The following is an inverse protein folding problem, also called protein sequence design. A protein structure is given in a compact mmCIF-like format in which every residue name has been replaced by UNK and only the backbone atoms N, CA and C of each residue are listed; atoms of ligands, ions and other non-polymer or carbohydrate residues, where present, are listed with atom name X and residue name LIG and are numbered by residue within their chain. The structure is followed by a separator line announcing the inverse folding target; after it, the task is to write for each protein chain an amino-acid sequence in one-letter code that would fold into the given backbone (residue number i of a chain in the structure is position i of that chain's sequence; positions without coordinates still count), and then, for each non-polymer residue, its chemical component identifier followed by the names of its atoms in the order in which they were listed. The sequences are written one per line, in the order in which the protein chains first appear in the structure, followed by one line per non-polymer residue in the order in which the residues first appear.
data_IF_352454465795
#
_entry.id   IF_352454465795
#
_cell.length_a   1.000
_cell.length_b   1.000
_cell.length_c   1.000
_cell.angle_alpha   90.00
_cell.angle_beta   90.00
_cell.angle_gamma   90.00
#
_symmetry.space_group_name_H-M   'P 1'
#
loop_
_entity.id
_entity.type
_entity.pdbx_description
1 polymer ?
#
# COMPACT_ATOMS: atom_id res chain seq x y z
N UNK A 1 27.33 57.61 30.15
CA UNK A 1 26.02 57.93 29.42
C UNK A 1 25.80 56.33 28.08
N UNK A 2 24.94 55.29 28.64
CA UNK A 2 25.23 54.36 27.46
C UNK A 2 24.01 54.50 27.00
N UNK A 3 23.99 54.26 25.93
CA UNK A 3 22.67 54.37 25.13
C UNK A 3 21.85 52.87 25.16
N UNK A 4 21.15 52.16 25.70
CA UNK A 4 20.90 50.83 25.48
C UNK A 4 19.63 51.29 24.54
N UNK A 5 20.05 50.22 23.45
CA UNK A 5 19.56 49.93 22.22
C UNK A 5 17.99 49.42 22.72
N UNK A 6 17.24 49.62 22.09
CA UNK A 6 16.15 49.53 21.88
C UNK A 6 15.49 48.66 20.96
N UNK A 7 15.46 47.60 21.06
CA UNK A 7 15.13 46.19 20.00
C UNK A 7 13.92 46.73 18.87
N UNK A 8 13.66 47.08 18.33
CA UNK A 8 12.12 47.38 17.49
C UNK A 8 11.05 46.48 17.92
N UNK A 9 10.13 46.83 18.28
CA UNK A 9 8.68 46.05 18.33
C UNK A 9 8.42 45.06 17.26
N UNK A 10 9.14 44.63 16.28
CA UNK A 10 8.31 43.67 15.29
C UNK A 10 9.01 42.53 15.96
N UNK A 11 10.62 41.91 16.48
CA UNK A 11 10.91 41.20 17.23
C UNK A 11 10.15 40.02 17.93
N UNK A 12 9.25 41.02 18.88
CA UNK A 12 8.38 40.58 19.81
C UNK A 12 6.82 39.55 19.13
N UNK A 13 6.62 40.26 18.41
CA UNK A 13 5.40 39.79 17.08
C UNK A 13 5.65 38.70 16.40
N UNK A 14 7.05 38.36 15.99
CA UNK A 14 7.70 36.92 15.09
C UNK A 14 7.72 36.03 15.87
N UNK A 15 8.34 36.37 17.37
CA UNK A 15 8.57 35.21 18.40
C UNK A 15 7.40 35.10 19.21
N UNK A 16 6.59 35.90 19.35
CA UNK A 16 4.68 35.40 19.43
C UNK A 16 4.48 34.94 18.71
N UNK A 17 4.02 34.84 17.20
CA UNK A 17 3.77 34.10 16.35
C UNK A 17 3.98 32.99 16.23
N UNK A 18 5.62 32.74 16.52
CA UNK A 18 6.56 31.30 16.35
C UNK A 18 5.90 30.69 17.50
N UNK A 19 5.85 31.18 19.13
CA UNK A 19 5.51 30.48 19.81
C UNK A 19 3.73 29.88 19.80
N UNK A 20 3.08 30.67 19.08
CA UNK A 20 1.23 30.15 18.77
C UNK A 20 1.64 29.07 17.90
N UNK A 21 2.46 29.10 16.76
CA UNK A 21 2.35 27.93 15.77
C UNK A 21 3.24 27.05 17.06
N UNK A 22 4.27 27.02 17.56
CA UNK A 22 4.85 25.73 17.75
C UNK A 22 3.64 25.25 19.07
N UNK A 23 3.14 26.04 19.54
CA UNK A 23 2.07 25.63 20.95
C UNK A 23 0.90 24.82 20.01
N UNK A 24 0.54 25.14 18.52
CA UNK A 24 -0.35 24.65 17.97
C UNK A 24 -0.11 23.57 17.22
N UNK A 25 1.37 23.56 16.97
CA UNK A 25 1.93 21.88 16.32
C UNK A 25 1.77 21.19 17.39
N UNK A 26 2.36 21.41 18.71
CA UNK A 26 2.44 20.62 19.69
C UNK A 26 1.03 19.82 20.28
N UNK A 27 -0.04 20.56 20.04
CA UNK A 27 -1.70 20.30 20.14
C UNK A 27 -2.07 19.22 18.98
N UNK A 28 -1.68 19.60 18.38
CA UNK A 28 -1.89 19.01 17.23
C UNK A 28 -1.43 17.53 17.08
N UNK A 29 0.04 17.65 17.36
CA UNK A 29 0.90 16.09 17.93
C UNK A 29 0.37 15.22 19.05
N UNK A 30 -0.07 16.09 19.94
CA UNK A 30 -0.90 15.55 21.26
C UNK A 30 -2.25 14.96 20.60
N UNK A 31 -3.39 15.46 19.87
CA UNK A 31 -4.24 14.80 19.77
C UNK A 31 -4.28 14.08 18.54
N UNK A 32 -3.24 13.90 17.43
CA UNK A 32 -2.53 13.12 16.64
C UNK A 32 -2.45 11.58 17.65
N UNK A 33 -1.72 11.71 18.78
CA UNK A 33 -0.74 10.60 19.49
C UNK A 33 -1.97 10.37 20.44
N UNK A 34 -3.01 11.18 20.39
CA UNK A 34 -4.13 10.06 21.71
C UNK A 34 -5.52 9.43 20.66
N UNK A 35 -5.25 10.14 19.51
CA UNK A 35 -6.01 8.82 18.50
C UNK A 35 -5.84 7.48 18.49
N UNK A 36 -6.89 6.54 19.41
CA UNK A 36 -6.84 5.03 19.11
C UNK A 36 -8.14 4.75 17.65
N UNK A 37 -7.84 4.11 16.63
CA UNK A 37 -8.47 3.63 15.80
C UNK A 37 -8.15 2.32 15.74
N UNK A 38 -8.95 1.45 16.76
CA UNK A 38 -8.60 0.19 16.50
C UNK A 38 -9.27 -0.24 15.63
N UNK A 39 -8.59 -1.42 14.71
CA UNK A 39 -9.30 -2.46 13.71
C UNK A 39 -10.15 -2.72 14.13
N UNK A 40 -11.57 -2.48 13.39
CA UNK A 40 -12.90 -3.62 14.13
C UNK A 40 -13.57 -4.23 13.17
N UNK A 41 -13.43 -4.03 11.83
CA UNK A 41 -14.02 -5.43 11.00
C UNK A 41 -13.38 -4.84 9.24
N UNK A 42 -13.40 -5.75 8.77
CA UNK A 42 -13.53 -5.10 7.34
C UNK A 42 -14.29 -4.39 6.36
N UNK A 43 -15.22 -4.36 6.87
CA UNK A 43 -16.58 -3.27 7.00
C UNK A 43 -15.79 -1.59 7.41
N UNK A 44 -15.20 -1.51 8.12
CA UNK A 44 -14.66 -0.04 9.26
C UNK A 44 -13.53 0.01 8.00
N UNK A 45 -12.83 -0.75 7.35
CA UNK A 45 -11.66 -1.03 5.90
C UNK A 45 -12.04 -0.12 5.07
N UNK A 46 -13.73 -0.82 4.38
CA UNK A 46 -14.17 -0.06 3.27
C UNK A 46 -14.78 1.06 3.33
N UNK A 47 -15.67 1.54 5.00
CA UNK A 47 -15.55 3.05 4.86
C UNK A 47 -14.31 4.32 4.83
N UNK A 48 -13.25 3.53 5.26
CA UNK A 48 -12.28 4.39 4.98
C UNK A 48 -11.78 4.92 3.74
N UNK A 49 -11.40 3.62 3.13
CA UNK A 49 -11.58 4.07 1.41
C UNK A 49 -12.77 4.52 1.06
N UNK A 50 -13.88 4.84 1.07
CA UNK A 50 -14.95 4.95 0.40
C UNK A 50 -15.00 6.83 0.67
N UNK A 51 -14.72 7.06 2.33
CA UNK A 51 -13.98 8.44 2.37
C UNK A 51 -12.39 8.85 1.53
N UNK A 52 -11.95 8.51 1.38
CA UNK A 52 -10.64 8.88 1.08
C UNK A 52 -10.89 8.80 -0.94
N UNK A 53 -11.77 7.92 -1.42
CA UNK A 53 -12.15 8.19 -2.88
C UNK A 53 -12.89 9.11 -3.07
N UNK A 54 -13.97 9.69 -2.10
CA UNK A 54 -14.88 10.51 -2.01
C UNK A 54 -14.13 12.07 -2.04
N UNK A 55 -13.04 12.28 -1.07
CA UNK A 55 -12.40 13.38 -1.31
C UNK A 55 -11.87 13.89 -2.59
N UNK A 56 -11.12 12.36 -3.03
CA UNK A 56 -10.24 12.67 -3.97
C UNK A 56 -9.17 13.29 -3.99
N UNK A 57 -8.60 13.07 -2.82
CA UNK A 57 -7.29 13.95 -2.41
C UNK A 57 -6.01 13.27 -2.71
N UNK A 58 -5.88 11.75 -2.29
CA UNK A 58 -5.31 10.91 -2.88
C UNK A 58 -4.85 10.44 -4.63
N UNK A 59 -5.95 10.82 -5.20
CA UNK A 59 -6.40 10.94 -6.52
C UNK A 59 -5.97 12.26 -7.28
N UNK A 60 -5.65 13.24 -6.61
CA UNK A 60 -4.96 13.89 -7.40
C UNK A 60 -3.66 14.64 -7.06
N UNK A 61 -3.02 13.82 -5.59
CA UNK A 61 -1.78 14.25 -5.25
C UNK A 61 -1.12 12.89 -6.26
N UNK A 62 -1.52 11.68 -5.71
CA UNK A 62 -0.58 10.88 -6.01
C UNK A 62 -1.50 9.72 -7.39
N UNK A 63 -2.27 10.21 -8.30
CA UNK A 63 -2.71 9.61 -9.24
C UNK A 63 -3.36 8.67 -9.67
N UNK A 64 -3.73 7.79 -10.48
CA UNK A 64 -4.26 6.60 -10.03
C UNK A 64 -3.72 5.36 -9.70
N UNK A 65 -2.85 5.54 -8.76
CA UNK A 65 -2.20 4.29 -7.99
C UNK A 65 -1.61 4.51 -6.34
N UNK A 66 -2.96 4.00 -5.24
CA UNK A 66 -2.35 4.51 -3.94
C UNK A 66 -1.41 3.74 -3.30
N UNK A 67 -0.41 3.10 -3.87
CA UNK A 67 0.48 2.19 -3.51
C UNK A 67 1.90 2.92 -3.57
N UNK A 68 2.76 2.78 -3.38
CA UNK A 68 4.28 3.17 -3.57
C UNK A 68 5.06 2.45 -4.66
N UNK A 69 6.01 3.89 -5.08
CA UNK A 69 7.17 3.74 -6.48
C UNK A 69 7.79 3.26 -5.94
N UNK A 70 8.24 3.02 -7.39
CA UNK A 70 9.62 1.61 -7.30
C UNK A 70 10.46 2.71 -8.23
N UNK A 71 12.15 3.32 -7.04
CA UNK A 71 12.78 4.31 -7.74
C UNK A 71 13.83 3.79 -8.40
N UNK A 72 13.73 2.50 -8.80
CA UNK A 72 15.23 2.31 -9.05
C UNK A 72 16.55 1.24 -8.24
N UNK A 73 16.87 0.42 -8.33
CA UNK A 73 18.25 -0.12 -7.43
C UNK A 73 19.59 0.12 -7.83
N UNK A 74 20.72 0.98 -7.32
CA UNK A 74 19.91 2.08 -6.59
C UNK A 74 18.78 2.89 -6.91
N UNK A 75 18.35 3.28 -5.91
CA UNK A 75 16.75 4.41 -5.91
C UNK A 75 17.75 5.69 -6.51
N UNK A 76 16.60 6.32 -7.70
CA UNK A 76 17.13 7.96 -8.27
C UNK A 76 16.04 8.59 -7.66
N UNK A 77 16.63 10.15 -8.67
CA UNK A 77 15.32 10.70 -8.23
C UNK A 77 14.22 10.36 -9.75
N UNK A 78 13.31 10.54 -9.46
CA UNK A 78 11.63 9.85 -10.43
C UNK A 78 11.09 10.57 -10.41
N UNK A 79 10.20 11.49 -10.82
CA UNK A 79 9.01 11.78 -10.64
C UNK A 79 7.93 10.66 -9.79
N UNK A 80 7.22 11.21 -8.91
CA UNK A 80 6.87 10.34 -8.00
C UNK A 80 5.57 9.61 -8.58
N UNK A 81 4.60 9.99 -9.63
CA UNK A 81 3.38 8.98 -10.36
C UNK A 81 4.37 8.05 -11.32
N UNK A 82 5.34 8.66 -11.70
CA UNK A 82 6.22 7.76 -12.65
C UNK A 82 6.60 6.26 -12.32
N UNK A 83 7.42 7.07 -11.10
CA UNK A 83 7.78 6.00 -9.64
C UNK A 83 6.79 4.79 -9.90
N UNK A 84 5.68 5.01 -9.26
CA UNK A 84 4.42 4.17 -9.03
C UNK A 84 4.08 3.18 -10.65
N UNK A 85 4.04 3.71 -11.60
CA UNK A 85 4.14 3.07 -13.23
C UNK A 85 5.24 2.21 -13.39
N UNK A 86 6.51 2.51 -12.87
CA UNK A 86 7.54 1.83 -12.90
C UNK A 86 7.24 0.80 -11.57
N UNK A 87 6.86 0.73 -10.54
CA UNK A 87 6.32 -0.54 -9.44
C UNK A 87 5.88 -1.24 -10.59
N UNK A 88 4.69 -1.05 -11.29
CA UNK A 88 3.72 -2.10 -11.66
C UNK A 88 4.68 -2.62 -12.79
N UNK A 89 5.30 -1.90 -13.55
CA UNK A 89 5.94 -3.36 -14.90
C UNK A 89 7.30 -3.55 -13.95
N UNK A 90 8.16 -2.98 -12.45
CA UNK A 90 8.57 -3.99 -11.87
C UNK A 90 8.39 -5.18 -11.67
N UNK A 91 7.63 -4.68 -10.88
CA UNK A 91 7.17 -6.24 -10.41
C UNK A 91 6.32 -7.43 -11.12
N UNK A 92 5.72 -6.91 -12.54
CA UNK A 92 5.15 -7.76 -13.62
C UNK A 92 6.56 -8.21 -14.09
N UNK A 93 7.32 -7.85 -14.26
CA UNK A 93 8.84 -8.17 -14.77
C UNK A 93 9.40 -9.33 -13.94
N UNK A 94 9.84 -8.66 -12.22
CA UNK A 94 9.93 -9.78 -11.22
C UNK A 94 9.21 -11.02 -11.14
N UNK A 95 7.66 -11.15 -11.28
CA UNK A 95 6.74 -12.21 -10.48
C UNK A 95 7.17 -12.91 -12.14
N UNK A 96 7.39 -12.59 -12.90
CA UNK A 96 6.88 -13.05 -14.43
C UNK A 96 5.69 -12.82 -15.17
N UNK A 97 5.23 -11.72 -14.53
CA UNK A 97 3.65 -11.62 -15.66
C UNK A 97 3.90 -11.22 -16.52
N UNK A 98 4.40 -10.26 -16.77
CA UNK A 98 5.02 -9.93 -18.09
C UNK A 98 5.32 -11.02 -19.13
N UNK A 99 5.39 -12.17 -18.81
CA UNK A 99 5.77 -13.17 -19.91
C UNK A 99 4.37 -13.92 -20.16
N UNK A 100 3.38 -13.56 -19.56
CA UNK A 100 2.18 -14.31 -19.88
C UNK A 100 1.37 -14.01 -21.40
N UNK A 101 0.88 -15.06 -22.03
CA UNK A 101 0.56 -14.78 -23.25
C UNK A 101 -0.58 -14.20 -23.19
N UNK A 102 -0.99 -12.66 -24.15
CA UNK A 102 -2.26 -11.99 -24.36
C UNK A 102 -3.21 -12.76 -23.94
N UNK A 103 -4.75 -12.14 -23.41
CA UNK A 103 -5.50 -12.60 -23.00
C UNK A 103 -5.54 -14.11 -21.84
N UNK A 104 -4.77 -13.91 -21.29
CA UNK A 104 -4.38 -14.42 -19.81
C UNK A 104 -5.13 -13.56 -18.99
N UNK A 105 -5.99 -14.25 -18.11
CA UNK A 105 -6.78 -13.94 -16.99
C UNK A 105 -6.19 -13.41 -15.99
N UNK A 106 -6.29 -12.49 -15.21
CA UNK A 106 -5.36 -11.91 -13.92
C UNK A 106 -6.73 -11.66 -12.97
N UNK A 107 -6.67 -12.04 -11.76
CA UNK A 107 -7.06 -11.74 -10.98
C UNK A 107 -6.21 -10.26 -9.75
N UNK A 108 -6.84 -9.19 -9.96
CA UNK A 108 -6.32 -7.61 -9.03
C UNK A 108 -6.55 -7.68 -7.89
N UNK A 109 -6.35 -8.27 -6.54
CA UNK A 109 -7.17 -8.12 -5.18
C UNK A 109 -6.70 -7.02 -4.78
N UNK A 110 -7.57 -6.25 -4.00
CA UNK A 110 -7.17 -4.65 -3.54
C UNK A 110 -6.94 -3.35 -5.09
N UNK A 111 -7.42 -3.67 -5.93
CA UNK A 111 -7.38 -2.79 -6.89
C UNK A 111 -7.81 -1.17 -6.92
N UNK A 112 -7.85 -1.24 -5.49
CA UNK A 112 -8.38 0.39 -5.30
C UNK A 112 -9.06 0.80 -6.57
N UNK A 113 -8.61 1.81 -7.17
CA UNK A 113 -9.14 2.81 -8.19
C UNK A 113 -9.05 2.50 -9.56
N UNK A 114 -8.27 1.35 -9.83
CA UNK A 114 -7.84 0.38 -11.13
C UNK A 114 -6.67 0.18 -11.93
N UNK A 115 -5.53 1.25 -11.56
CA UNK A 115 -4.63 1.66 -11.81
C UNK A 115 -3.40 0.77 -12.59
N UNK A 116 -3.38 -0.10 -11.69
CA UNK A 116 -2.44 -1.48 -11.71
C UNK A 116 -3.17 -2.48 -13.18
N UNK A 117 -4.61 -2.41 -12.68
CA UNK A 117 -5.38 -3.28 -13.83
C UNK A 117 -5.26 -2.67 -14.86
N UNK A 118 -5.65 -1.24 -14.95
CA UNK A 118 -5.35 -0.89 -16.44
C UNK A 118 -3.78 -1.28 -17.32
N UNK A 119 -2.85 -0.69 -16.25
CA UNK A 119 -1.49 -0.87 -16.88
C UNK A 119 -1.48 -2.71 -17.55
N UNK A 120 -1.77 -3.59 -16.60
CA UNK A 120 -1.37 -4.95 -17.10
C UNK A 120 -2.09 -5.42 -18.33
N UNK A 121 -3.43 -4.75 -18.46
CA UNK A 121 -4.68 -4.88 -19.59
C UNK A 121 -3.88 -4.07 -21.08
N UNK A 122 -3.42 -3.00 -20.63
CA UNK A 122 -3.07 -2.18 -21.82
C UNK A 122 -1.81 -2.51 -22.25
N UNK A 123 -0.70 -2.77 -21.61
CA UNK A 123 0.61 -2.94 -21.66
C UNK A 123 0.90 -3.98 -22.10
N UNK A 124 0.37 -4.78 -21.23
CA UNK A 124 0.44 -6.55 -21.33
C UNK A 124 -0.81 -7.37 -21.77
N UNK A 125 -1.64 -6.56 -22.20
CA UNK A 125 -2.54 -6.96 -23.10
C UNK A 125 -3.21 -8.38 -22.30
N UNK A 126 -3.24 -8.53 -21.17
CA UNK A 126 -4.28 -9.22 -20.18
C UNK A 126 -5.46 -8.89 -20.00
N UNK A 127 -6.47 -10.01 -19.46
CA UNK A 127 -7.33 -9.71 -18.73
C UNK A 127 -7.68 -9.75 -17.78
N UNK A 128 -8.20 -8.30 -16.97
CA UNK A 128 -8.07 -8.59 -15.90
C UNK A 128 -9.52 -7.85 -15.09
N UNK A 129 -9.69 -8.88 -13.74
CA UNK A 129 -10.38 -8.97 -12.88
C UNK A 129 -10.15 -8.03 -11.18
N UNK A 130 -10.13 -6.36 -11.43
CA UNK A 130 -10.16 -5.93 -10.04
C UNK A 130 -11.23 -6.02 -9.25
N UNK A 131 -11.05 -6.79 -7.65
CA UNK A 131 -11.93 -6.29 -6.70
C UNK A 131 -11.32 -5.40 -5.98
N UNK A 132 -11.90 -4.58 -5.12
CA UNK A 132 -12.13 -4.00 -4.20
C UNK A 132 -13.21 -4.45 -3.17
N UNK A 133 -12.91 -4.52 -1.63
CA UNK A 133 -14.18 -4.03 -0.94
C UNK A 133 -14.62 -2.69 -1.05
N UNK A 134 -14.23 -1.73 -1.25
CA UNK A 134 -14.86 -0.33 -0.75
C UNK A 134 -15.64 -0.05 -2.51
N UNK A 135 -17.10 0.03 -2.19
CA UNK A 135 -17.90 0.07 -3.62
C UNK A 135 -17.34 1.81 -3.84
N UNK A 136 -16.90 2.47 -3.61
CA UNK A 136 -16.58 3.86 -3.93
C UNK A 136 -15.34 3.69 -4.66
N UNK A 137 -14.27 2.85 -4.40
CA UNK A 137 -13.00 2.37 -5.36
C UNK A 137 -13.71 1.84 -6.75
N UNK A 138 -14.24 0.85 -6.60
CA UNK A 138 -15.03 0.36 -7.29
C UNK A 138 -15.76 1.31 -8.76
N UNK A 139 -16.54 2.18 -7.97
CA UNK A 139 -17.11 2.58 -9.21
C UNK A 139 -16.55 3.99 -9.91
N UNK A 140 -14.99 4.40 -9.01
CA UNK A 140 -13.74 5.21 -9.08
C UNK A 140 -13.41 4.40 -11.14
N UNK A 141 -13.06 3.25 -10.07
CA UNK A 141 -12.32 2.17 -10.69
C UNK A 141 -12.74 2.04 -12.63
N UNK A 142 -14.55 1.68 -12.39
CA UNK A 142 -15.20 1.63 -13.65
C UNK A 142 -14.82 2.85 -14.24
N UNK A 143 -15.24 4.12 -13.89
CA UNK A 143 -15.26 5.55 -14.29
C UNK A 143 -13.99 5.99 -15.21
N UNK A 144 -12.89 5.53 -14.62
CA UNK A 144 -11.12 5.78 -14.74
C UNK A 144 -11.01 4.71 -16.41
N UNK A 145 -11.99 3.90 -16.14
CA UNK A 145 -11.45 2.79 -17.10
C UNK A 145 -12.12 2.91 -18.51
N UNK A 146 -11.37 3.09 -19.68
CA UNK A 146 -11.58 3.38 -20.55
C UNK A 146 -12.44 1.86 -21.27
N UNK A 147 -13.73 2.20 -21.95
CA UNK A 147 -14.90 1.13 -22.29
C UNK A 147 -13.71 -0.56 -23.29
N UNK A 148 -13.08 -0.24 -23.87
CA UNK A 148 -11.86 -1.05 -25.10
C UNK A 148 -11.04 -1.68 -24.28
N UNK A 149 -11.09 -1.46 -22.74
CA UNK A 149 -9.55 -1.78 -22.15
C UNK A 149 -10.07 -3.18 -21.46
N UNK A 150 -9.93 -4.12 -21.74
CA UNK A 150 -10.18 -5.87 -20.78
C UNK A 150 -10.16 -5.61 -19.80
N UNK A 151 -10.57 -4.54 -18.37
CA UNK A 151 -10.65 -4.37 -17.53
C UNK A 151 -11.58 -4.91 -16.69
N UNK A 152 -12.27 -5.57 -15.57
CA UNK A 152 -13.67 -5.68 -14.89
C UNK A 152 -13.83 -5.59 -13.81
N UNK A 153 -14.22 -4.52 -12.96
CA UNK A 153 -14.31 -4.21 -11.64
C UNK A 153 -15.42 -4.72 -10.43
N UNK A 154 -15.22 -5.39 -9.73
CA UNK A 154 -16.18 -6.25 -8.86
C UNK A 154 -16.43 -5.88 -7.13
N UNK A 155 -16.70 -5.67 -6.27
CA UNK A 155 -16.83 -5.44 -5.15
C UNK A 155 -16.69 -6.73 -4.48
N UNK A 156 -15.98 -6.87 -3.67
CA UNK A 156 -15.45 -8.52 -2.81
C UNK A 156 -14.36 -8.14 -2.36
N UNK A 157 -14.89 -9.02 -0.95
CA UNK A 157 -13.70 -9.46 -0.05
C UNK A 157 -12.87 -10.61 -0.04
N UNK A 158 -11.58 -10.07 0.07
CA UNK A 158 -10.54 -10.60 -0.56
C UNK A 158 -10.50 -12.23 0.36
N UNK A 159 -11.00 -12.15 1.51
CA UNK A 159 -11.10 -13.61 2.73
C UNK A 159 -12.10 -14.39 2.26
N UNK A 160 -13.51 -13.83 1.23
CA UNK A 160 -14.24 -14.94 1.04
C UNK A 160 -14.41 -14.30 -0.51
N UNK A 161 -13.53 -14.74 -1.39
CA UNK A 161 -13.86 -14.60 -3.03
C UNK A 161 -14.78 -15.51 -3.58
N UNK A 162 -15.96 -14.71 -4.34
CA UNK A 162 -17.85 -15.62 -4.70
C UNK A 162 -16.56 -15.77 -5.98
N UNK A 163 -15.78 -16.63 -6.34
CA UNK A 163 -14.65 -16.71 -7.75
C UNK A 163 -14.65 -18.77 -7.55
N UNK A 164 -14.51 -19.06 -8.47
CA UNK A 164 -14.08 -20.63 -8.64
C UNK A 164 -12.65 -20.85 -8.99
N UNK A 165 -12.26 -22.01 -8.26
CA UNK A 165 -11.04 -22.81 -7.96
C UNK A 165 -10.30 -22.52 -9.48
N UNK A 166 -9.13 -22.35 -9.75
CA UNK A 166 -8.51 -22.62 -10.77
C UNK A 166 -8.86 -21.58 -12.11
N UNK A 167 -9.24 -20.39 -11.40
CA UNK A 167 -10.11 -19.83 -12.60
C UNK A 167 -9.35 -18.29 -13.06
N UNK A 168 -7.90 -18.15 -12.56
CA UNK A 168 -6.92 -17.11 -13.04
C UNK A 168 -5.63 -17.84 -13.38
N UNK A 169 -5.00 -17.33 -14.67
CA UNK A 169 -3.69 -17.78 -14.99
C UNK A 169 -2.72 -17.10 -13.94
N UNK A 170 -3.14 -15.87 -13.89
CA UNK A 170 -2.16 -15.10 -12.33
C UNK A 170 -3.46 -13.66 -11.40
N UNK A 171 -2.58 -14.07 -10.13
CA UNK A 171 -3.05 -12.94 -9.33
C UNK A 171 -2.12 -12.00 -9.03
N UNK A 172 -2.32 -11.00 -8.92
CA UNK A 172 -1.68 -9.82 -8.34
C UNK A 172 -2.70 -9.29 -6.98
N UNK A 173 -1.73 -8.53 -6.19
CA UNK A 173 -2.34 -7.77 -5.44
C UNK A 173 -1.22 -6.76 -4.72
N UNK A 174 -1.21 -5.49 -4.44
CA UNK A 174 -0.26 -4.68 -4.32
C UNK A 174 -1.13 -3.79 -2.99
N UNK A 175 -0.05 -4.07 -1.63
CA UNK A 175 -0.33 -3.41 -0.65
C UNK A 175 -1.92 -3.43 0.00
N UNK A 176 -2.41 -4.48 -0.55
CA UNK A 176 -3.87 -5.21 0.30
C UNK A 176 -3.73 -5.71 1.38
N UNK A 177 -2.55 -6.83 1.37
CA UNK A 177 -2.05 -7.53 2.62
C UNK A 177 -2.26 -7.14 4.29
N UNK A 178 -1.76 -6.19 3.90
CA UNK A 178 -1.41 -5.24 5.28
C UNK A 178 -2.69 -4.97 5.79
N UNK A 179 -3.96 -5.24 5.52
CA UNK A 179 -5.56 -4.97 5.70
C UNK A 179 -6.34 -6.15 6.01
N UNK A 180 -5.60 -7.02 5.78
CA UNK A 180 -6.08 -8.67 6.15
C UNK A 180 -5.87 -8.99 7.63
N UNK A 181 -6.76 -9.20 8.43
CA UNK A 181 -6.73 -9.75 9.68
C UNK A 181 -6.45 -11.44 9.87
N UNK A 182 -6.84 -12.16 8.84
CA UNK A 182 -6.45 -13.13 8.90
C UNK A 182 -5.52 -13.77 7.61
N UNK A 183 -4.14 -13.24 7.55
CA UNK A 183 -3.45 -13.53 6.45
C UNK A 183 -3.07 -15.43 5.99
N UNK A 184 -3.46 -16.07 6.95
CA UNK A 184 -3.49 -17.72 6.38
C UNK A 184 -4.83 -17.82 5.16
N UNK A 185 -6.28 -17.48 5.52
CA UNK A 185 -6.81 -17.41 4.80
C UNK A 185 -6.98 -16.24 3.81
N UNK A 186 -6.40 -15.42 3.53
CA UNK A 186 -5.73 -14.66 2.39
C UNK A 186 -4.88 -15.06 1.45
N UNK A 187 -4.03 -15.55 1.89
CA UNK A 187 -3.08 -16.62 0.93
C UNK A 187 -3.95 -17.62 0.22
N UNK A 188 -4.71 -18.19 1.24
CA UNK A 188 -5.25 -19.67 0.72
C UNK A 188 -6.36 -19.15 -0.38
N UNK A 189 -7.09 -18.24 -0.33
CA UNK A 189 -8.13 -17.29 -1.02
C UNK A 189 -7.21 -16.92 -2.31
N UNK A 190 -6.11 -16.58 -2.35
CA UNK A 190 -5.31 -16.10 -3.56
C UNK A 190 -4.81 -16.97 -4.35
N UNK A 191 -4.62 -18.57 -3.59
CA UNK A 191 -4.07 -19.78 -4.53
C UNK A 191 -5.18 -20.57 -4.72
N UNK A 192 -6.50 -20.42 -4.01
CA UNK A 192 -7.26 -21.36 -4.53
C UNK A 192 -7.84 -20.99 -5.78
N UNK A 193 -8.17 -19.60 -5.84
CA UNK A 193 -8.44 -18.84 -6.94
C UNK A 193 -7.69 -19.23 -8.51
N UNK A 194 -6.61 -19.51 -8.11
CA UNK A 194 -5.13 -19.28 -9.11
C UNK A 194 -5.30 -21.03 -10.02
N UNK A 195 -4.97 -21.39 -11.09
CA UNK A 195 -4.74 -21.95 -12.11
C UNK A 195 -3.59 -23.08 -11.93
N UNK A 196 -3.50 -24.44 -11.66
CA UNK A 196 -2.44 -25.00 -11.77
C UNK A 196 -1.79 -24.45 -13.30
N UNK A 197 0.10 -24.15 -12.65
CA UNK A 197 1.14 -23.68 -13.63
C UNK A 197 0.69 -21.62 -13.23
N UNK A 198 -0.08 -21.61 -12.40
CA UNK A 198 -0.61 -19.64 -12.36
C UNK A 198 0.30 -19.35 -11.90
N UNK A 199 0.50 -18.11 -12.03
CA UNK A 199 1.41 -17.10 -11.33
C UNK A 199 1.00 -16.33 -10.35
N UNK A 200 1.83 -16.37 -9.10
CA UNK A 200 1.29 -15.39 -8.42
C UNK A 200 1.69 -13.54 -7.99
N UNK A 201 2.09 -12.72 -7.70
CA UNK A 201 2.72 -11.39 -7.59
C UNK A 201 2.04 -10.89 -6.57
N UNK A 202 2.46 -10.67 -5.34
CA UNK A 202 1.92 -9.51 -4.06
C UNK A 202 3.11 -9.05 -3.58
N UNK A 203 2.94 -7.62 -3.13
CA UNK A 203 3.90 -6.77 -2.88
C UNK A 203 3.33 -6.03 -1.73
N UNK A 204 3.55 -6.13 -0.53
CA UNK A 204 2.76 -5.48 1.00
C UNK A 204 3.87 -4.82 1.91
N UNK A 205 3.30 -4.36 2.92
CA UNK A 205 4.31 -3.66 3.64
C UNK A 205 4.05 -5.15 5.11
N UNK A 206 5.46 -5.15 5.51
CA UNK A 206 5.53 -6.04 6.47
C UNK A 206 6.20 -5.74 7.76
N UNK A 207 6.29 -6.06 8.70
CA UNK A 207 7.02 -5.79 9.83
C UNK A 207 8.15 -6.78 10.07
N UNK A 208 9.20 -6.22 11.00
CA UNK A 208 10.88 -7.19 10.89
C UNK A 208 10.38 -7.91 11.41
N UNK A 209 10.97 -9.13 11.14
CA UNK A 209 10.56 -10.77 11.65
C UNK A 209 11.50 -10.86 12.78
N UNK A 210 10.38 -10.87 14.21
CA UNK A 210 10.96 -10.76 15.55
C UNK A 210 12.10 -11.96 15.67
N UNK A 211 11.80 -13.34 15.22
CA UNK A 211 13.26 -13.98 14.87
C UNK A 211 14.64 -13.45 14.99
N UNK A 212 14.22 -12.38 14.09
CA UNK A 212 15.90 -11.43 13.44
C UNK A 212 16.49 -10.53 14.60
N UNK A 213 15.07 -10.07 15.24
CA UNK A 213 15.45 -8.58 15.91
C UNK A 213 13.96 -8.31 16.64
N UNK A 214 14.00 -8.75 18.08
CA UNK A 214 12.55 -8.02 18.75
C UNK A 214 12.55 -6.84 18.56
N UNK A 215 11.65 -6.21 18.47
CA UNK A 215 10.96 -4.93 18.89
C UNK A 215 11.48 -3.76 19.98
N UNK A 216 12.63 -2.94 20.02
CA UNK A 216 12.78 -2.26 21.37
C UNK A 216 11.30 -1.47 21.55
N UNK A 217 11.58 -0.63 22.58
CA UNK A 217 10.54 0.24 22.89
C UNK A 217 10.13 1.17 21.99
N UNK A 218 11.03 1.67 21.87
CA UNK A 218 10.48 3.22 20.21
C UNK A 218 9.86 2.34 19.51
N UNK A 219 10.69 1.47 18.95
CA UNK A 219 10.10 0.83 17.69
C UNK A 219 8.31 0.48 18.24
N UNK A 220 7.98 -0.54 19.57
CA UNK A 220 7.04 -0.73 20.03
C UNK A 220 5.82 0.51 19.70
N UNK A 221 6.64 1.59 19.98
CA UNK A 221 5.38 2.61 20.61
C UNK A 221 5.18 3.00 19.02
N UNK A 222 5.76 2.80 17.76
CA UNK A 222 6.23 3.29 16.39
C UNK A 222 4.88 2.39 15.80
N UNK A 223 4.93 1.37 16.02
CA UNK A 223 4.53 0.19 15.49
C UNK A 223 2.79 0.07 15.64
N UNK A 224 2.75 0.56 17.31
CA UNK A 224 1.06 0.79 17.88
C UNK A 224 0.49 1.90 16.86
N UNK A 225 1.55 2.87 16.67
CA UNK A 225 0.62 4.25 16.09
C UNK A 225 0.43 3.81 15.07
N UNK A 226 1.36 3.54 14.10
CA UNK A 226 1.19 2.90 13.10
C UNK A 226 0.31 2.05 12.55
N UNK A 227 0.03 1.18 13.62
CA UNK A 227 -1.68 0.27 13.74
C UNK A 227 -2.53 0.96 13.78
N UNK A 228 -2.68 1.66 14.67
CA UNK A 228 -3.96 2.84 15.00
C UNK A 228 -4.30 4.20 14.52
N UNK A 229 -3.49 4.52 13.99
CA UNK A 229 -3.37 5.59 13.21
C UNK A 229 -4.38 5.10 11.73
N UNK A 230 -4.35 3.96 10.92
CA UNK A 230 -4.59 3.84 10.10
C UNK A 230 -5.46 2.63 10.32
N UNK A 231 -6.00 1.85 11.61
CA UNK A 231 -7.24 0.74 11.93
C UNK A 231 -6.59 -0.61 10.81
N UNK A 232 -5.07 -0.51 10.93
CA UNK A 232 -4.74 -1.67 10.52
C UNK A 232 -4.93 -2.74 11.59
N UNK A 233 -4.81 -4.45 11.15
CA UNK A 233 -4.64 -5.44 11.84
C UNK A 233 -3.19 -5.45 11.69
N UNK A 234 -2.22 -6.78 12.24
CA UNK A 234 -0.76 -6.41 13.23
C UNK A 234 -0.29 -6.81 11.44
N UNK A 235 0.78 -6.74 10.80
CA UNK A 235 1.40 -7.00 10.28
C UNK A 235 2.72 -7.95 10.17
N UNK A 236 2.31 -9.31 9.01
CA UNK A 236 3.33 -9.89 9.03
C UNK A 236 4.46 -9.84 8.37
N UNK A 237 5.45 -10.46 9.09
CA UNK A 237 6.74 -10.33 8.37
C UNK A 237 6.69 -10.90 7.20
N UNK A 238 8.11 -10.65 6.21
CA UNK A 238 8.13 -11.63 4.91
C UNK A 238 7.92 -13.29 5.10
N UNK A 239 8.57 -13.53 6.12
CA UNK A 239 8.99 -14.69 5.97
C UNK A 239 7.65 -15.54 6.91
N UNK A 240 6.91 -14.66 7.25
CA UNK A 240 5.64 -14.98 8.18
C UNK A 240 4.53 -15.20 6.76
N UNK A 241 4.77 -13.89 5.88
CA UNK A 241 3.99 -14.50 4.71
C UNK A 241 3.79 -15.07 3.53
N UNK A 242 5.40 -15.43 3.63
CA UNK A 242 5.88 -16.60 2.96
C UNK A 242 5.24 -18.17 3.09
N UNK A 243 5.21 -18.24 4.68
CA UNK A 243 5.20 -19.66 5.31
C UNK A 243 3.65 -20.02 4.77
N UNK A 244 2.37 -18.78 5.13
CA UNK A 244 1.19 -18.46 4.56
C UNK A 244 0.44 -19.00 3.38
N UNK A 245 1.40 -18.92 2.51
CA UNK A 245 1.34 -19.39 0.90
C UNK A 245 2.44 -20.45 1.04
N UNK A 246 2.95 -20.60 1.57
CA UNK A 246 3.69 -22.34 1.57
C UNK A 246 3.08 -23.55 2.62
N UNK A 247 2.01 -22.86 3.00
CA UNK A 247 1.24 -24.08 4.08
C UNK A 247 -0.37 -23.93 3.76
N UNK A 248 -0.39 -22.70 2.73
CA UNK A 248 -1.84 -23.21 2.03
C UNK A 248 -2.52 -24.54 1.28
N UNK A 249 -3.68 -25.19 1.83
CA UNK A 249 -4.16 -26.16 0.86
C UNK A 249 -3.73 -26.70 -0.42
N UNK A 250 -4.01 -25.44 -0.85
CA UNK A 250 -3.87 -25.03 -2.61
C UNK A 250 -2.84 -24.51 -3.17
N UNK A 251 -1.84 -24.26 -1.99
CA UNK A 251 -0.19 -24.28 -2.68
C UNK A 251 0.10 -25.70 -3.56
N UNK A 252 -0.49 -26.93 -3.76
CA UNK A 252 -0.28 -27.97 -4.07
C UNK A 252 -1.45 -28.38 -4.85
N UNK A 253 -1.39 -29.06 -6.10
CA UNK A 253 -1.96 -29.79 -6.95
C UNK A 253 -2.22 -31.50 -6.31
N UNK A 254 -3.12 -32.22 -5.90
CA UNK A 254 -2.73 -33.51 -5.68
C UNK A 254 -1.94 -33.89 -6.34
N UNK A 255 -1.98 -34.00 -7.56
CA UNK A 255 -1.82 -34.92 -8.66
C UNK A 255 0.03 -34.30 -9.21
N UNK A 256 0.81 -33.64 -8.61
CA UNK A 256 1.61 -32.94 -9.59
C UNK A 256 3.21 -33.28 -8.76
N UNK A 257 3.63 -33.56 -7.88
CA UNK A 257 4.70 -33.77 -7.53
C UNK A 257 5.20 -34.91 -6.37
N UNK A 258 6.33 -35.86 -6.38
CA UNK A 258 7.03 -36.54 -5.29
C UNK A 258 6.83 -36.01 -3.82
N UNK A 259 6.36 -36.66 -3.36
CA UNK A 259 6.20 -36.77 -2.23
C UNK A 259 7.61 -35.93 -1.57
N UNK A 260 7.42 -34.83 -0.83
CA UNK A 260 9.08 -33.84 -0.66
C UNK A 260 9.05 -32.84 -1.38
N UNK A 261 8.72 -32.48 -2.36
CA UNK A 261 8.86 -31.06 -3.48
C UNK A 261 8.50 -29.45 -2.82
N UNK A 262 8.78 -29.03 -2.18
CA UNK A 262 8.28 -28.02 -1.19
C UNK A 262 7.66 -26.91 -2.43
N UNK A 263 6.33 -26.45 -2.46
CA UNK A 263 6.34 -25.03 -3.87
C UNK A 263 6.80 -24.25 -3.19
N UNK A 264 8.05 -23.43 -3.62
CA UNK A 264 8.51 -22.54 -3.47
C UNK A 264 7.77 -21.02 -3.90
N UNK A 265 7.71 -20.31 -2.96
CA UNK A 265 8.28 -18.67 -3.25
C UNK A 265 9.45 -17.83 -2.57
N UNK A 266 9.27 -17.17 -3.87
CA UNK A 266 10.65 -16.62 -3.98
C UNK A 266 10.33 -14.88 -3.12
N UNK A 267 10.85 -14.83 -2.29
CA UNK A 267 10.80 -13.18 -1.71
C UNK A 267 12.12 -12.31 -2.13
N UNK A 268 11.56 -11.05 -2.35
CA UNK A 268 12.45 -10.08 -1.90
C UNK A 268 12.18 -8.45 -1.18
N UNK A 269 13.20 -8.26 -0.43
CA UNK A 269 13.05 -6.90 0.28
C UNK A 269 12.67 -5.49 -0.84
N UNK A 270 12.08 -5.29 -1.21
CA UNK A 270 12.32 -3.70 -1.76
C UNK A 270 12.05 -2.32 -1.06
N UNK A 271 12.48 -2.41 0.35
CA UNK A 271 12.03 -1.28 1.02
C UNK A 271 12.87 -0.15 0.87
N UNK A 272 14.52 -0.55 0.24
CA UNK A 272 15.38 0.38 -0.39
C UNK A 272 14.64 1.24 -1.88
N UNK A 273 14.21 0.16 -2.38
CA UNK A 273 13.32 0.95 -3.76
C UNK A 273 12.34 1.74 -3.60
N UNK A 274 11.61 1.52 -2.36
CA UNK A 274 10.64 2.12 -2.33
C UNK A 274 10.35 3.15 -1.13
N UNK A 275 11.03 2.93 -0.41
CA UNK A 275 11.11 4.31 0.54
C UNK A 275 11.24 5.44 0.10
N UNK A 276 11.78 6.04 -0.70
CA UNK A 276 11.84 7.90 -1.33
C UNK A 276 10.09 7.90 -1.68
N UNK A 277 8.96 6.99 -1.55
CA UNK A 277 7.71 7.08 -1.85
C UNK A 277 6.37 7.94 -0.60
N UNK A 278 7.57 7.73 0.68
CA UNK A 278 7.08 8.20 1.92
C UNK A 278 7.29 9.76 1.86
N UNK A 279 8.23 10.25 1.67
CA UNK A 279 8.96 11.54 1.79
C UNK A 279 7.75 12.19 0.61
N UNK A 280 8.35 11.92 -0.66
CA UNK A 280 7.65 12.34 -1.56
C UNK A 280 5.62 12.07 -2.20
N UNK A 281 5.50 11.55 -0.85
CA UNK A 281 4.19 11.74 -0.61
C UNK A 281 3.62 13.21 0.21
N UNK A 282 4.38 13.40 0.82
CA UNK A 282 4.31 14.80 1.47
C UNK A 282 4.69 15.52 0.72
N UNK A 283 6.30 15.90 0.17
CA UNK A 283 6.37 16.63 -1.34
C UNK A 283 5.83 16.80 -2.16
N UNK A 284 4.67 16.02 -2.72
CA UNK A 284 3.96 16.27 -3.95
C UNK A 284 2.95 17.31 -3.35
N UNK A 285 2.43 17.43 -2.01
CA UNK A 285 1.04 17.98 -1.42
C UNK A 285 1.75 19.14 -1.33
N UNK A 286 2.98 19.86 -1.39
CA UNK A 286 3.68 20.67 -0.74
C UNK A 286 3.78 21.76 -2.49
N UNK A 287 4.60 20.41 -3.01
CA UNK A 287 4.85 20.90 -5.22
C UNK A 287 3.41 21.08 -5.46
N UNK A 288 2.35 20.59 -5.27
CA UNK A 288 0.54 20.90 -5.78
C UNK A 288 0.25 21.58 -4.74
N UNK A 289 -0.20 22.61 -4.38
CA UNK A 289 -0.76 23.41 -2.99
C UNK A 289 -2.27 23.45 -3.89
N UNK A 290 -2.31 24.16 -5.08
CA UNK A 290 -3.93 24.45 -5.46
C UNK A 290 -4.29 22.93 -5.32
N UNK A 291 -3.94 21.93 -5.82
CA UNK A 291 -4.55 20.57 -6.00
C UNK A 291 -5.01 20.16 -4.41
N UNK A 292 -4.12 20.58 -3.54
CA UNK A 292 -5.08 20.38 -2.03
C UNK A 292 -6.17 21.74 -1.77
N UNK A 293 -5.83 22.96 -1.92
CA UNK A 293 -6.59 24.04 -1.65
C UNK A 293 -7.56 23.80 -1.79
N UNK A 294 -7.89 23.55 -3.45
CA UNK A 294 -8.57 23.68 -4.18
C UNK A 294 -10.16 22.56 -3.74
N UNK A 295 -9.72 21.63 -3.05
CA UNK A 295 -10.21 20.52 -1.83
C UNK A 295 -11.20 20.66 -0.78
N UNK A 296 -10.78 21.98 -0.04
CA UNK A 296 -11.30 23.05 0.72
C UNK A 296 -10.62 22.77 2.16
N UNK A 297 -11.04 23.07 3.07
CA UNK A 297 -9.72 23.41 4.29
C UNK A 297 -9.97 21.95 5.17
N UNK A 298 -11.09 21.06 4.57
CA UNK A 298 -10.97 19.63 4.93
C UNK A 298 -9.95 18.96 4.68
N UNK A 299 -9.56 18.90 3.50
CA UNK A 299 -8.58 18.50 2.99
C UNK A 299 -7.08 18.79 3.26
N UNK A 300 -6.45 20.39 3.38
CA UNK A 300 -6.08 20.37 4.30
C UNK A 300 -5.54 19.54 5.60
N UNK A 301 -6.53 20.00 6.10
CA UNK A 301 -6.45 19.88 7.74
C UNK A 301 -6.14 17.82 7.66
N UNK A 302 -7.11 17.12 6.88
CA UNK A 302 -6.72 15.61 6.21
C UNK A 302 -5.13 15.48 6.01
N UNK A 303 -4.56 16.35 5.61
CA UNK A 303 -3.08 16.19 4.79
C UNK A 303 -1.97 16.49 6.00
N UNK A 304 -2.52 17.29 6.75
CA UNK A 304 -1.96 17.61 7.79
C UNK A 304 -1.72 16.79 8.83
N UNK A 305 -2.90 15.87 9.04
CA UNK A 305 -3.19 15.14 10.10
C UNK A 305 -2.70 13.54 10.06
N UNK A 306 -2.36 13.38 8.59
CA UNK A 306 -1.29 12.50 8.26
C UNK A 306 -0.65 12.52 7.71
N UNK A 307 0.02 13.28 7.62
CA UNK A 307 1.51 13.96 7.67
C UNK A 307 2.53 13.11 8.60
N UNK A 308 2.39 12.94 10.24
CA UNK A 308 2.65 12.50 11.41
C UNK A 308 3.44 10.68 10.75
N UNK A 309 2.23 9.91 10.62
CA UNK A 309 2.20 8.99 10.41
C UNK A 309 3.19 8.59 9.17
N UNK A 310 3.12 9.33 8.10
CA UNK A 310 3.92 9.37 6.54
C UNK A 310 5.44 9.55 7.14
N UNK A 311 5.85 10.21 7.91
CA UNK A 311 7.23 10.06 8.61
C UNK A 311 7.23 9.08 9.60
N UNK A 312 6.56 8.67 10.13
CA UNK A 312 6.65 7.48 11.00
C UNK A 312 6.72 5.96 10.09
N UNK A 313 5.98 5.93 9.13
CA UNK A 313 6.24 5.42 8.24
C UNK A 313 7.74 4.96 7.33
N UNK A 314 8.13 6.17 6.91
CA UNK A 314 9.08 6.30 6.19
C UNK A 314 10.67 6.37 7.93
N UNK A 315 10.43 6.80 8.81
CA UNK A 315 11.19 6.16 9.65
C UNK A 315 11.32 4.27 9.69
N UNK A 316 10.24 4.03 9.93
CA UNK A 316 10.43 2.38 10.14
C UNK A 316 10.91 1.86 8.78
N UNK A 317 10.68 2.18 7.87
CA UNK A 317 11.17 1.44 6.66
C UNK A 317 12.73 2.03 7.03
N UNK A 318 13.32 3.25 7.11
CA UNK A 318 14.77 3.58 7.14
C UNK A 318 15.35 2.86 8.10
N UNK A 319 14.99 2.57 9.19
CA UNK A 319 15.41 1.80 9.95
C UNK A 319 15.38 -0.18 10.23
N UNK A 320 14.72 -0.60 9.36
CA UNK A 320 14.49 -1.69 8.93
C UNK A 320 13.23 -2.51 9.60
N UNK A 321 12.85 -1.73 10.64
CA UNK A 321 11.31 -2.15 11.23
C UNK A 321 10.12 -2.32 10.55
N UNK A 322 10.52 -1.55 9.50
CA UNK A 322 9.43 -2.03 8.12
C UNK A 322 10.14 -2.27 6.96
N UNK A 323 9.41 -3.55 6.54
CA UNK A 323 10.12 -3.81 4.97
C UNK A 323 8.90 -4.08 4.26
N UNK A 324 9.31 -3.59 2.67
CA UNK A 324 8.30 -3.89 1.68
C UNK A 324 8.99 -5.46 0.88
N UNK A 325 8.01 -6.22 1.28
CA UNK A 325 8.23 -7.06 1.03
C UNK A 325 7.31 -7.90 -0.25
N UNK A 326 8.05 -8.38 -1.22
CA UNK A 326 7.54 -8.86 -2.88
C UNK A 326 7.76 -10.46 -2.60
N UNK A 327 6.42 -10.98 -3.45
CA UNK A 327 6.54 -12.05 -3.29
C UNK A 327 5.81 -12.99 -4.36
N UNK A 328 6.59 -13.96 -5.24
CA UNK A 328 6.08 -14.56 -6.17
C UNK A 328 6.42 -16.09 -6.27
N UNK A 329 5.53 -16.57 -6.82
CA UNK A 329 5.19 -18.19 -6.87
C UNK A 329 4.49 -18.93 -8.34
N UNK A 330 5.10 -19.75 -8.81
CA UNK A 330 4.02 -20.73 -9.81
C UNK A 330 3.20 -21.91 -9.02
N UNK A 331 1.83 -21.71 -8.84
CA UNK A 331 1.53 -23.03 -8.23
C UNK A 331 1.56 -24.32 -9.53
N UNK A 332 1.72 -25.63 -8.65
CA UNK A 332 2.60 -27.02 -9.38
C UNK A 332 0.88 -27.17 -10.16
N UNK A 333 1.84 -27.61 -11.55
CA UNK A 333 0.87 -27.55 -12.91
C UNK A 333 -0.11 -29.03 -12.39
#
# INVERSE_FOLDING_TARGET
MTRLAVLPPLAGGLMGLAAILGALLLLGLAVWAWRDRQFESTASVADAYDRWTDDQLLERLWGDHVHLGHYGSPPQSVDFRRAKVDFVHELARWSGLADLPPGSTVLDVGCGIGGSARILARDYGLQVLGISISPGQIRRARALTPADLNCRFAVMDALALDLPDASFDAVWSVEAGPHMPDKQRYADELLRVLKPGGRLAVADWNRRDPAVKPLNRLERWVMHQLLVQWAHPEFASIPGFRRNLEQSPYARTADSQPEGTPWLVDTADWSRETLPSWIDSIVEGLRRPGAVLGLGPQAVLMGLRETPTLLLMHWGFATGMMQFGVFRGRKSA
#
